data_IF_983068093387
#
_entry.id   IF_983068093387
#
_cell.length_a   1.000
_cell.length_b   1.000
_cell.length_c   1.000
_cell.angle_alpha   90.00
_cell.angle_beta   90.00
_cell.angle_gamma   90.00
#
_symmetry.space_group_name_H-M   'P 1'
#
loop_
_entity.id
_entity.type
_entity.pdbx_description
1 polymer ?
#
# COMPACT_ATOMS: atom_id res chain seq x y z
N UNK A 1 34.06 14.40 18.83
CA UNK A 1 33.42 13.62 17.46
C UNK A 1 33.37 12.22 17.64
N UNK A 2 31.99 11.48 17.50
CA UNK A 2 31.72 10.36 18.08
C UNK A 2 32.27 9.05 16.60
N UNK A 3 32.88 8.07 16.92
CA UNK A 3 33.40 7.11 16.00
C UNK A 3 32.35 6.80 14.83
N UNK A 4 31.05 6.97 15.08
CA UNK A 4 30.20 6.82 14.23
C UNK A 4 29.69 7.91 13.63
N UNK A 5 30.35 9.27 13.75
CA UNK A 5 30.46 10.10 13.10
C UNK A 5 31.53 10.46 11.72
N UNK A 6 32.75 10.04 12.44
CA UNK A 6 33.53 9.69 11.17
C UNK A 6 33.39 8.63 10.54
N UNK A 7 32.92 7.67 10.55
CA UNK A 7 31.68 6.61 9.90
C UNK A 7 31.27 6.82 8.56
N UNK A 8 30.55 7.82 9.14
CA UNK A 8 29.52 8.45 8.19
C UNK A 8 30.23 9.20 7.40
N UNK A 9 31.12 10.45 7.63
CA UNK A 9 31.79 10.88 6.95
C UNK A 9 33.04 9.92 5.56
N UNK A 10 33.35 8.99 6.02
CA UNK A 10 34.45 8.28 5.16
C UNK A 10 33.31 7.52 4.25
N UNK A 11 32.34 7.21 4.61
CA UNK A 11 31.21 6.27 3.74
C UNK A 11 29.83 6.93 3.54
N UNK A 12 29.80 8.29 3.40
CA UNK A 12 28.33 8.80 3.56
C UNK A 12 27.61 8.71 1.85
N UNK A 13 28.50 8.10 1.44
CA UNK A 13 27.95 7.81 -0.26
C UNK A 13 27.39 6.32 -0.28
N UNK A 14 28.05 5.37 0.12
CA UNK A 14 27.62 4.03 0.60
C UNK A 14 26.64 4.10 1.76
N UNK A 15 26.55 4.76 2.50
CA UNK A 15 25.20 4.84 3.70
C UNK A 15 24.26 5.19 2.73
N UNK A 16 24.15 6.58 2.01
CA UNK A 16 22.91 7.09 1.35
C UNK A 16 22.48 6.15 0.64
N UNK A 17 23.43 5.69 -0.19
CA UNK A 17 23.02 4.25 -1.39
C UNK A 17 22.05 3.53 -0.56
N UNK A 18 22.61 2.41 0.30
CA UNK A 18 22.49 1.47 1.55
C UNK A 18 20.67 1.77 1.77
N UNK A 19 20.97 3.18 2.42
CA UNK A 19 19.54 3.86 3.35
C UNK A 19 18.73 3.76 2.47
N UNK A 20 18.49 4.15 0.66
CA UNK A 20 17.54 5.01 0.47
C UNK A 20 17.34 3.15 -0.32
N UNK A 21 17.91 2.35 -0.78
CA UNK A 21 17.95 1.22 -1.49
C UNK A 21 16.87 0.10 -0.39
N UNK A 22 17.40 0.16 0.69
CA UNK A 22 16.57 -0.51 2.15
C UNK A 22 14.96 0.01 1.89
N UNK A 23 14.75 1.84 2.24
CA UNK A 23 13.89 2.20 2.18
C UNK A 23 12.51 1.57 0.95
N UNK A 24 13.40 1.65 0.34
CA UNK A 24 12.36 1.36 -1.38
C UNK A 24 12.15 0.54 -1.66
N UNK A 25 12.97 -0.91 -1.06
CA UNK A 25 12.90 -2.53 -0.74
C UNK A 25 11.35 -2.75 0.06
N UNK A 26 11.41 -1.86 0.89
CA UNK A 26 10.03 -1.91 1.46
C UNK A 26 10.05 -2.02 2.97
N UNK A 27 11.13 -1.62 3.62
CA UNK A 27 11.40 -1.86 4.97
C UNK A 27 11.21 -0.26 5.44
N UNK A 28 10.26 -0.04 6.78
CA UNK A 28 9.82 1.07 7.35
C UNK A 28 11.20 1.84 7.53
N UNK A 29 11.94 2.17 7.09
CA UNK A 29 13.07 2.72 7.48
C UNK A 29 13.17 4.45 6.47
N UNK A 30 12.88 5.46 6.88
CA UNK A 30 12.48 6.82 6.49
C UNK A 30 13.93 7.14 5.99
N UNK A 31 13.97 7.62 4.96
CA UNK A 31 15.59 7.78 4.06
C UNK A 31 15.35 9.37 4.32
N UNK A 32 14.46 10.23 4.67
CA UNK A 32 14.00 11.75 4.22
C UNK A 32 15.12 12.44 5.55
N UNK A 33 15.30 12.04 6.86
CA UNK A 33 16.55 12.54 7.72
C UNK A 33 17.74 12.50 7.32
N UNK A 34 18.16 11.24 6.63
CA UNK A 34 19.09 10.63 6.00
C UNK A 34 19.76 11.67 4.88
N UNK A 35 18.84 12.36 4.39
CA UNK A 35 19.07 12.80 2.91
C UNK A 35 19.07 14.73 3.31
N UNK A 36 18.29 14.61 4.47
CA UNK A 36 18.61 16.38 5.45
C UNK A 36 19.82 16.31 5.39
N UNK A 37 20.22 15.23 6.46
CA UNK A 37 21.76 15.23 7.19
C UNK A 37 23.03 15.42 5.82
N UNK A 38 22.80 14.96 4.91
CA UNK A 38 23.68 15.06 3.60
C UNK A 38 23.98 16.07 2.76
N UNK A 39 22.59 16.34 2.97
CA UNK A 39 22.28 18.29 2.12
C UNK A 39 22.85 19.08 3.20
N UNK A 40 22.91 19.12 4.37
CA UNK A 40 23.94 20.20 5.45
C UNK A 40 25.32 19.40 5.53
N UNK A 41 25.73 18.32 5.44
CA UNK A 41 27.07 18.23 4.92
C UNK A 41 27.38 18.51 3.49
N UNK A 42 26.64 18.87 2.52
CA UNK A 42 26.72 19.39 1.75
C UNK A 42 27.11 20.53 1.42
N UNK A 43 26.53 21.51 2.22
CA UNK A 43 26.45 23.33 2.68
C UNK A 43 27.94 23.21 3.57
N UNK A 44 28.38 22.59 4.14
CA UNK A 44 29.47 22.07 4.73
C UNK A 44 30.91 21.65 3.92
N UNK A 45 30.69 22.04 2.81
CA UNK A 45 31.37 21.72 1.28
C UNK A 45 32.32 20.06 2.01
N UNK A 46 31.81 18.83 2.79
CA UNK A 46 32.12 17.94 3.40
C UNK A 46 31.60 16.69 2.53
N UNK A 47 30.64 17.13 1.21
CA UNK A 47 30.18 16.14 0.97
C UNK A 47 29.41 16.71 -0.89
N UNK A 48 29.10 16.15 -2.18
CA UNK A 48 28.95 16.85 -3.17
C UNK A 48 27.60 16.54 -3.88
N UNK A 49 26.34 17.24 -3.43
CA UNK A 49 25.26 17.01 -4.21
C UNK A 49 25.52 16.42 -5.38
N UNK A 50 26.06 16.92 -6.31
CA UNK A 50 26.31 16.39 -7.38
C UNK A 50 26.33 14.53 -7.94
N UNK A 51 27.10 14.59 -6.83
CA UNK A 51 27.18 12.86 -6.58
C UNK A 51 25.92 12.17 -5.90
N UNK A 52 25.68 13.08 -4.38
CA UNK A 52 24.69 11.96 -3.83
C UNK A 52 23.32 11.91 -4.75
N UNK A 53 23.40 13.05 -5.75
CA UNK A 53 21.95 12.62 -6.30
C UNK A 53 21.55 11.35 -7.46
N UNK A 54 22.50 10.75 -8.20
CA UNK A 54 22.84 9.87 -9.05
C UNK A 54 22.51 8.95 -7.86
N UNK A 55 23.33 9.09 -6.84
CA UNK A 55 23.21 7.28 -6.16
C UNK A 55 22.27 7.53 -5.13
N UNK A 56 21.55 8.47 -5.24
CA UNK A 56 19.83 8.21 -4.67
C UNK A 56 19.38 7.50 -5.85
N UNK A 57 19.27 8.53 -6.88
CA UNK A 57 18.72 7.69 -8.26
C UNK A 57 18.51 6.30 -8.72
N UNK A 58 20.36 6.03 -8.67
CA UNK A 58 20.83 4.41 -8.98
C UNK A 58 20.13 3.32 -7.83
N UNK A 59 19.70 4.25 -6.59
CA UNK A 59 19.08 2.93 -5.44
C UNK A 59 17.57 3.31 -5.61
N UNK A 60 17.31 3.96 -5.96
CA UNK A 60 15.80 4.15 -5.85
C UNK A 60 15.51 3.26 -7.34
N UNK A 61 15.72 4.00 -8.90
CA UNK A 61 15.20 2.82 -9.81
C UNK A 61 16.21 1.24 -10.22
N UNK A 62 16.88 0.77 -9.13
CA UNK A 62 17.17 -0.44 -8.71
C UNK A 62 15.98 -1.20 -8.12
N UNK A 63 15.83 -0.96 -6.70
CA UNK A 63 14.82 -1.42 -6.21
C UNK A 63 13.53 -1.22 -7.03
N UNK A 64 13.07 0.28 -7.29
CA UNK A 64 11.73 0.29 -7.78
C UNK A 64 11.80 -1.10 -9.39
N UNK A 65 12.35 -0.83 -9.90
CA UNK A 65 12.47 -1.59 -11.01
C UNK A 65 12.11 -3.16 -10.83
N UNK A 66 13.00 -3.39 -9.70
CA UNK A 66 12.85 -5.02 -9.10
C UNK A 66 11.44 -5.04 -8.72
N UNK A 67 10.48 -4.27 -8.14
CA UNK A 67 9.37 -4.14 -8.06
C UNK A 67 8.90 -4.50 -9.30
N UNK A 68 8.61 -3.49 -9.88
CA UNK A 68 8.03 -3.24 -11.07
C UNK A 68 7.92 -4.94 -11.70
N UNK A 69 9.03 -5.35 -11.64
CA UNK A 69 9.27 -6.74 -12.78
C UNK A 69 8.19 -7.90 -12.05
N UNK A 70 8.30 -7.75 -10.09
CA UNK A 70 7.62 -9.01 -9.47
C UNK A 70 6.42 -8.39 -10.04
N UNK A 71 5.44 -7.14 -9.59
CA UNK A 71 4.46 -6.97 -9.88
C UNK A 71 3.62 -7.70 -11.08
N UNK A 72 4.61 -7.01 -12.06
CA UNK A 72 4.35 -8.03 -13.56
C UNK A 72 4.12 -9.39 -13.79
N UNK A 73 5.40 -9.85 -13.28
CA UNK A 73 5.53 -11.72 -13.22
C UNK A 73 4.15 -12.36 -11.96
N UNK A 74 3.81 -11.34 -11.02
CA UNK A 74 2.99 -12.14 -10.05
C UNK A 74 2.29 -11.31 -9.49
N UNK A 75 2.12 -10.50 -10.30
CA UNK A 75 0.68 -9.53 -9.89
C UNK A 75 -0.07 -9.38 -8.10
N UNK A 76 -1.14 -9.35 -7.98
CA UNK A 76 -1.92 -9.04 -6.74
C UNK A 76 -1.07 -10.05 -5.44
N UNK A 77 -0.61 -11.26 -5.78
CA UNK A 77 0.57 -12.21 -4.95
C UNK A 77 1.59 -11.10 -4.20
N UNK A 78 1.95 -10.51 -4.71
CA UNK A 78 2.99 -9.28 -4.83
C UNK A 78 2.76 -8.65 -3.68
N UNK A 79 1.72 -7.38 -4.17
CA UNK A 79 0.42 -6.61 -3.58
C UNK A 79 0.28 -7.03 -2.12
N UNK A 80 -0.01 -8.35 -2.13
CA UNK A 80 -1.08 -9.21 -0.94
C UNK A 80 0.18 -9.58 0.22
N UNK A 81 1.79 -9.58 -0.44
CA UNK A 81 2.64 -9.58 0.72
C UNK A 81 3.16 -8.32 0.91
N UNK A 82 3.35 -7.41 0.29
CA UNK A 82 3.20 -5.92 0.38
C UNK A 82 2.58 -5.39 1.32
N UNK A 83 1.49 -5.54 1.40
CA UNK A 83 0.26 -5.19 2.14
C UNK A 83 -0.06 -6.02 3.86
N UNK A 84 0.66 -7.14 3.42
CA UNK A 84 0.98 -7.64 4.88
C UNK A 84 1.45 -6.75 5.88
N UNK A 85 2.78 -6.14 5.66
CA UNK A 85 3.07 -5.02 5.81
C UNK A 85 3.12 -3.62 6.12
N UNK A 86 2.10 -3.34 5.43
CA UNK A 86 1.33 -1.96 5.78
C UNK A 86 0.50 -1.61 6.11
N UNK A 87 0.19 -0.79 7.09
CA UNK A 87 -0.99 -0.27 8.58
C UNK A 87 -2.13 -0.35 7.51
N UNK A 88 -2.18 0.65 6.38
CA UNK A 88 -3.60 0.40 5.54
C UNK A 88 -3.42 -0.29 4.17
N UNK A 89 -2.97 -1.34 4.09
CA UNK A 89 -3.38 -2.27 3.23
C UNK A 89 -4.09 -2.00 1.69
N UNK A 90 -5.46 -2.10 1.97
CA UNK A 90 -6.36 -2.05 1.46
C UNK A 90 -6.73 -0.54 0.65
N UNK A 91 -6.79 0.32 1.40
CA UNK A 91 -6.99 1.70 1.08
C UNK A 91 -5.80 2.50 0.31
N UNK A 92 -4.27 1.93 0.64
CA UNK A 92 -3.40 2.20 -0.27
C UNK A 92 -3.23 1.70 -1.40
N UNK A 93 -3.95 0.34 -1.95
CA UNK A 93 -3.54 -0.50 -2.43
C UNK A 93 -5.16 0.18 -3.25
N UNK A 94 -6.32 0.14 -3.20
CA UNK A 94 -7.30 0.77 -4.25
C UNK A 94 -7.38 2.04 -4.71
N UNK A 95 -6.44 2.76 -3.65
CA UNK A 95 -6.01 4.23 -4.48
C UNK A 95 -5.19 4.08 -5.47
N UNK A 96 -3.85 3.30 -5.47
CA UNK A 96 -2.59 3.32 -6.42
C UNK A 96 -3.03 3.17 -7.44
N UNK A 97 -3.93 1.86 -7.38
CA UNK A 97 -4.68 1.34 -8.55
C UNK A 97 -5.73 1.88 -9.48
N UNK A 98 -6.61 2.37 -8.78
CA UNK A 98 -7.52 3.39 -9.35
C UNK A 98 -6.33 5.03 -10.24
N UNK A 99 -5.78 5.31 -9.27
CA UNK A 99 -4.85 6.23 -9.92
C UNK A 99 -3.95 5.96 -11.09
N UNK A 100 -3.21 4.84 -10.97
CA UNK A 100 -2.82 4.28 -12.21
C UNK A 100 -3.60 4.27 -13.38
N UNK A 101 -4.84 3.44 -13.20
CA UNK A 101 -6.00 3.36 -14.51
C UNK A 101 -6.30 4.61 -14.78
N UNK A 102 -6.15 5.32 -13.85
CA UNK A 102 -6.78 7.04 -14.62
C UNK A 102 -5.63 7.35 -15.00
N UNK A 103 -4.93 7.55 -14.55
CA UNK A 103 -3.42 8.55 -15.17
C UNK A 103 -2.24 8.02 -15.61
N UNK A 104 -2.18 6.71 -15.76
CA UNK A 104 -1.05 5.72 -15.93
C UNK A 104 0.46 5.97 -15.30
N UNK A 105 1.39 5.81 -16.41
CA UNK A 105 2.98 6.38 -15.39
C UNK A 105 2.80 7.45 -14.66
N UNK A 106 1.96 8.50 -15.17
CA UNK A 106 2.07 9.99 -14.31
C UNK A 106 1.87 9.79 -12.95
N UNK A 107 0.83 9.10 -11.87
CA UNK A 107 1.06 8.41 -11.22
C UNK A 107 2.13 8.64 -10.13
N UNK A 108 3.61 7.86 -10.80
CA UNK A 108 4.97 7.62 -10.48
C UNK A 108 5.67 8.86 -9.95
N UNK A 109 5.46 10.23 -10.78
CA UNK A 109 6.04 11.23 -10.58
C UNK A 109 5.80 12.29 -9.24
N UNK A 110 4.52 11.43 -8.73
CA UNK A 110 4.87 11.99 -7.24
C UNK A 110 4.43 10.69 -6.07
N UNK A 111 4.32 9.82 -6.59
CA UNK A 111 4.37 8.47 -6.10
C UNK A 111 4.99 8.59 -4.27
N UNK A 112 6.66 8.64 -4.55
CA UNK A 112 7.54 9.21 -3.84
C UNK A 112 7.42 10.48 -2.66
N UNK A 113 6.34 11.17 -2.86
CA UNK A 113 5.27 11.61 -1.72
C UNK A 113 5.29 12.03 -0.98
N UNK A 114 4.23 10.47 -1.07
CA UNK A 114 3.11 9.75 -0.38
C UNK A 114 3.57 8.87 0.21
N UNK A 115 3.83 8.74 1.40
CA UNK A 115 3.94 7.29 2.04
C UNK A 115 3.42 6.71 1.91
N UNK A 116 3.62 5.24 1.88
CA UNK A 116 3.48 3.81 1.10
C UNK A 116 2.61 3.96 -0.56
N UNK A 117 2.33 5.35 -0.99
CA UNK A 117 2.40 4.74 -2.43
C UNK A 117 3.91 4.40 -3.14
N UNK A 118 4.60 5.34 -2.73
CA UNK A 118 6.10 4.88 -3.21
C UNK A 118 6.26 3.42 -3.17
N UNK A 119 6.05 2.52 -2.67
CA UNK A 119 6.48 1.27 -2.39
C UNK A 119 5.68 0.51 -3.20
N UNK A 120 4.03 0.91 -3.28
CA UNK A 120 3.19 0.15 -4.20
C UNK A 120 3.09 0.66 -5.14
N UNK A 121 3.34 1.98 -5.72
CA UNK A 121 3.30 2.23 -7.43
C UNK A 121 3.93 1.12 -8.42
N UNK A 122 5.21 1.35 -8.00
CA UNK A 122 6.05 0.08 -9.17
C UNK A 122 5.64 -0.90 -9.49
N UNK A 123 5.11 -1.90 -8.34
CA UNK A 123 4.50 -3.28 -8.65
C UNK A 123 3.14 -3.46 -9.33
N UNK A 124 2.23 -1.94 -8.97
CA UNK A 124 0.81 -1.68 -9.69
C UNK A 124 1.05 -1.21 -11.02
N UNK A 125 2.06 -0.45 -11.36
CA UNK A 125 2.43 -0.19 -12.72
C UNK A 125 3.02 -1.29 -13.61
N UNK A 126 3.50 -2.29 -12.92
CA UNK A 126 4.16 -3.43 -13.66
C UNK A 126 2.61 -4.46 -13.71
N UNK A 127 1.71 -4.46 -12.80
CA UNK A 127 0.80 -5.54 -12.80
C UNK A 127 -0.15 -4.75 -14.21
N UNK A 128 -0.20 -3.46 -14.09
CA UNK A 128 -1.42 -2.56 -14.98
C UNK A 128 -0.84 -2.40 -16.37
N UNK A 129 0.08 -3.63 -16.76
CA UNK A 129 0.83 -3.68 -17.73
C UNK A 129 1.28 -2.18 -18.37
N UNK A 130 1.82 -0.80 -17.52
CA UNK A 130 2.24 0.29 -18.02
C UNK A 130 3.44 -0.23 -18.52
N UNK A 131 4.06 0.39 -20.02
CA UNK A 131 5.47 0.36 -20.52
C UNK A 131 6.38 0.28 -19.66
N UNK A 132 7.95 -0.45 -19.35
CA UNK A 132 9.10 -0.34 -18.86
C UNK A 132 9.61 1.00 -19.39
N UNK A 133 9.76 1.53 -20.03
CA UNK A 133 10.09 2.65 -21.04
C UNK A 133 9.38 3.88 -20.31
N UNK A 134 7.94 3.66 -20.08
CA UNK A 134 7.36 4.78 -19.44
C UNK A 134 7.39 4.85 -18.15
N UNK A 135 7.96 3.29 -17.36
CA UNK A 135 8.09 3.71 -15.89
C UNK A 135 9.13 3.98 -15.43
N UNK A 136 10.43 3.51 -15.94
CA UNK A 136 11.97 4.27 -16.15
C UNK A 136 11.48 6.03 -16.04
N UNK A 137 11.32 6.33 -17.10
CA UNK A 137 11.08 7.52 -17.16
C UNK A 137 10.34 8.81 -16.52
N UNK A 138 9.16 8.35 -15.57
CA UNK A 138 8.54 8.63 -14.57
C UNK A 138 8.56 8.35 -13.46
N UNK A 139 9.77 7.12 -13.11
CA UNK A 139 10.07 6.74 -11.78
C UNK A 139 11.67 7.76 -11.36
N UNK A 140 12.08 7.82 -12.14
CA UNK A 140 13.17 8.52 -12.60
C UNK A 140 13.24 10.19 -12.19
N UNK A 141 11.88 10.64 -13.17
CA UNK A 141 11.71 12.17 -12.58
C UNK A 141 11.44 12.42 -11.53
N UNK A 142 9.97 10.93 -10.75
CA UNK A 142 10.13 11.45 -9.44
C UNK A 142 10.96 11.17 -8.19
N UNK A 143 11.81 10.34 -8.99
CA UNK A 143 13.26 10.55 -7.79
C UNK A 143 14.01 11.23 -7.99
N UNK A 144 14.03 11.76 -8.67
CA UNK A 144 14.44 12.98 -9.20
C UNK A 144 14.41 14.21 -8.50
N UNK A 145 13.20 15.05 -8.36
CA UNK A 145 11.93 15.81 -7.68
C UNK A 145 12.36 15.42 -6.02
N UNK A 146 12.31 14.01 -5.81
CA UNK A 146 12.01 13.90 -4.26
C UNK A 146 13.32 13.66 -3.68
N UNK A 147 14.49 13.35 -4.34
CA UNK A 147 15.63 13.37 -4.11
C UNK A 147 16.54 14.75 -3.78
N UNK A 148 16.20 15.55 -4.97
CA UNK A 148 16.04 17.09 -5.00
C UNK A 148 15.40 17.84 -4.07
N UNK A 149 14.78 17.51 -3.97
CA UNK A 149 13.77 18.46 -2.85
C UNK A 149 13.98 18.14 -1.49
N UNK A 150 14.78 16.85 -1.09
CA UNK A 150 15.18 16.93 0.51
C UNK A 150 16.88 16.98 0.80
N UNK A 151 17.38 16.87 -0.32
CA UNK A 151 19.23 17.61 -0.43
C UNK A 151 19.34 19.08 -0.42
N UNK A 152 18.53 19.05 -0.97
CA UNK A 152 18.54 21.09 -1.21
C UNK A 152 17.27 21.43 0.01
N UNK A 153 16.43 21.03 0.51
CA UNK A 153 16.03 20.95 1.77
C UNK A 153 17.32 21.19 2.86
N UNK A 154 18.02 19.89 3.24
CA UNK A 154 18.97 19.95 4.20
C UNK A 154 20.30 21.14 3.49
N UNK A 155 20.49 21.56 2.12
CA UNK A 155 21.72 22.22 2.22
C UNK A 155 21.15 23.69 2.68
N UNK A 156 19.51 24.32 2.17
CA UNK A 156 19.01 25.62 2.73
C UNK A 156 19.25 25.81 4.25
N UNK A 157 18.78 24.91 4.88
CA UNK A 157 18.05 24.39 6.44
C UNK A 157 19.60 24.41 6.96
N UNK A 158 20.33 24.03 6.39
CA UNK A 158 21.79 23.78 6.92
C UNK A 158 22.86 24.84 7.48
N UNK A 159 22.40 25.94 6.57
CA UNK A 159 23.28 27.24 6.55
C UNK A 159 22.71 28.17 7.67
N UNK A 160 21.38 28.24 7.66
CA UNK A 160 20.68 28.93 8.84
C UNK A 160 20.89 28.36 10.58
N UNK A 161 20.63 26.58 10.69
CA UNK A 161 21.15 25.91 11.62
C UNK A 161 22.79 26.71 11.99
N UNK A 162 23.53 26.71 11.37
CA UNK A 162 24.88 26.74 11.47
C UNK A 162 25.23 28.44 12.31
N UNK A 163 24.37 29.28 11.19
CA UNK A 163 24.89 30.69 11.64
C UNK A 163 24.05 31.19 12.94
N UNK A 164 23.07 30.51 13.40
CA UNK A 164 21.90 30.35 14.17
C UNK A 164 22.33 29.72 15.77
N UNK A 165 23.09 29.76 16.38
CA UNK A 165 23.85 28.86 17.39
C UNK A 165 23.23 28.76 18.58
N UNK A 166 22.89 27.38 19.58
CA UNK A 166 21.83 27.19 20.44
C UNK A 166 20.49 27.13 20.61
N UNK A 167 19.90 28.31 20.24
CA UNK A 167 18.61 28.44 20.12
C UNK A 167 17.69 27.17 19.31
N UNK A 168 18.45 27.21 17.66
CA UNK A 168 17.82 26.10 17.20
C UNK A 168 18.43 24.75 17.36
N UNK A 169 19.29 24.61 17.74
CA UNK A 169 19.37 22.99 18.29
C UNK A 169 18.73 22.68 19.51
N UNK A 170 18.04 23.25 20.37
CA UNK A 170 17.13 23.29 21.27
C UNK A 170 15.36 22.78 20.92
N UNK A 171 15.59 23.91 19.84
CA UNK A 171 14.23 23.97 19.35
C UNK A 171 14.08 22.65 18.15
N UNK A 172 15.46 22.69 17.61
CA UNK A 172 15.18 21.02 17.03
C UNK A 172 14.99 19.94 17.27
N UNK A 173 15.92 19.90 18.80
CA UNK A 173 15.66 18.62 19.65
C UNK A 173 13.54 18.43 20.36
N UNK A 174 13.56 19.93 20.84
CA UNK A 174 12.10 20.06 20.98
C UNK A 174 10.83 18.86 19.81
N UNK A 175 11.30 19.95 18.61
CA UNK A 175 10.95 19.55 17.11
C UNK A 175 10.98 18.40 17.16
N UNK A 176 11.91 17.21 16.89
CA UNK A 176 12.90 16.40 17.07
C UNK A 176 11.54 14.79 17.97
N UNK A 177 11.52 15.54 19.29
CA UNK A 177 11.13 14.70 20.06
C UNK A 177 8.95 14.76 20.12
N UNK A 178 8.75 15.78 19.32
CA UNK A 178 7.16 16.07 19.08
C UNK A 178 7.07 15.85 18.11
N UNK A 179 7.78 15.32 16.74
CA UNK A 179 7.19 14.90 15.70
C UNK A 179 7.56 13.40 15.82
N UNK A 180 8.62 12.90 16.77
CA UNK A 180 8.38 11.40 17.17
C UNK A 180 7.82 10.79 18.13
N UNK A 181 7.34 12.01 19.35
CA UNK A 181 6.01 11.82 19.79
C UNK A 181 4.47 11.20 18.94
N UNK A 182 4.24 12.35 18.31
CA UNK A 182 3.50 11.87 16.98
C UNK A 182 3.21 11.21 16.04
N UNK A 183 4.06 10.56 15.88
CA UNK A 183 4.66 9.31 15.06
C UNK A 183 3.95 7.89 16.20
N UNK A 184 5.06 7.76 17.33
CA UNK A 184 4.29 6.88 17.96
C UNK A 184 3.07 6.67 18.06
N UNK A 185 2.19 8.31 18.76
CA UNK A 185 1.07 8.56 19.41
C UNK A 185 0.37 7.88 17.37
N UNK A 186 0.31 8.22 16.61
CA UNK A 186 -0.44 7.52 15.41
C UNK A 186 -0.14 6.48 15.61
N UNK A 187 1.09 5.58 15.43
CA UNK A 187 1.18 3.92 15.59
C UNK A 187 0.26 3.08 16.25
N UNK A 188 0.64 3.62 17.47
CA UNK A 188 -0.41 3.63 18.90
C UNK A 188 -1.65 3.43 18.36
N UNK A 189 -2.13 4.52 17.90
CA UNK A 189 -3.62 5.24 17.77
C UNK A 189 -4.48 4.41 16.26
N UNK A 190 -3.46 3.85 15.51
CA UNK A 190 -3.38 3.00 14.00
C UNK A 190 -3.72 1.71 14.36
N UNK A 191 -3.14 0.91 15.36
CA UNK A 191 -2.73 -0.33 16.29
C UNK A 191 -4.03 -0.56 16.98
N UNK A 192 -4.64 0.34 17.99
CA UNK A 192 -5.69 -0.20 18.55
C UNK A 192 -6.99 -0.25 17.93
N UNK A 193 -7.12 0.70 16.49
CA UNK A 193 -8.38 0.78 15.82
C UNK A 193 -8.40 -0.26 15.03
N UNK A 194 -6.90 -0.42 14.18
CA UNK A 194 -7.06 -2.28 13.60
C UNK A 194 -7.57 -3.16 14.90
N UNK A 195 -7.34 -3.69 16.57
CA UNK A 195 -7.57 -4.16 16.91
C UNK A 195 -8.96 -4.72 17.10
N UNK A 196 -9.71 -2.99 17.55
CA UNK A 196 -11.07 -3.14 17.78
C UNK A 196 -11.86 -3.26 16.52
N UNK A 197 -11.22 -3.29 15.29
CA UNK A 197 -11.74 -3.65 13.58
C UNK A 197 -11.77 -4.86 13.40
N UNK A 198 -10.57 -5.54 14.13
CA UNK A 198 -10.86 -7.07 14.17
C UNK A 198 -11.96 -7.96 14.86
N UNK A 199 -11.79 -7.53 16.19
CA UNK A 199 -12.43 -7.65 17.74
C UNK A 199 -13.86 -7.59 16.39
N UNK A 200 -14.49 -6.55 16.24
CA UNK A 200 -15.76 -6.67 15.35
C UNK A 200 -15.71 -7.53 14.41
N UNK A 201 -15.30 -7.73 13.34
CA UNK A 201 -14.95 -8.80 12.65
C UNK A 201 -15.49 -10.10 13.21
N UNK A 202 -15.07 -10.56 14.18
CA UNK A 202 -14.55 -12.35 14.51
C UNK A 202 -16.09 -12.62 14.68
N UNK A 203 -17.00 -12.01 14.83
CA UNK A 203 -18.74 -12.49 15.01
C UNK A 203 -19.38 -12.50 13.91
N UNK A 204 -18.69 -11.63 12.41
CA UNK A 204 -19.15 -12.10 11.60
C UNK A 204 -18.70 -12.52 10.20
N UNK A 205 -17.01 -13.24 10.19
CA UNK A 205 -16.84 -13.65 9.09
C UNK A 205 -17.55 -15.17 8.77
N UNK A 206 -17.81 -15.44 7.92
CA UNK A 206 -18.00 -16.89 7.18
C UNK A 206 -17.08 -17.45 6.57
N UNK A 207 -16.85 -18.57 7.10
CA UNK A 207 -16.18 -19.85 7.20
C UNK A 207 -15.72 -19.91 5.77
N UNK A 208 -15.32 -20.50 4.53
CA UNK A 208 -15.65 -21.14 3.29
C UNK A 208 -16.18 -22.59 3.05
N UNK A 209 -15.74 -23.19 4.41
CA UNK A 209 -17.05 -24.26 4.67
C UNK A 209 -18.00 -24.26 4.58
N UNK A 210 -18.88 -23.16 5.88
CA UNK A 210 -20.06 -22.76 5.97
C UNK A 210 -20.85 -22.25 4.91
N UNK A 211 -19.84 -21.40 4.04
CA UNK A 211 -20.27 -20.71 2.98
C UNK A 211 -20.65 -21.90 1.61
N UNK A 212 -19.46 -22.84 1.83
CA UNK A 212 -20.19 -24.01 0.72
C UNK A 212 -21.57 -24.83 0.79
N UNK A 213 -21.40 -24.94 2.62
CA UNK A 213 -22.40 -25.96 2.95
C UNK A 213 -23.84 -24.99 2.50
N UNK A 214 -23.80 -23.71 2.99
CA UNK A 214 -25.34 -22.79 2.70
C UNK A 214 -25.29 -23.02 0.46
N UNK A 215 -24.48 -23.16 0.05
CA UNK A 215 -24.61 -23.09 -1.42
C UNK A 215 -25.23 -24.42 -1.75
N UNK A 216 -24.74 -25.50 -1.05
CA UNK A 216 -25.88 -27.17 -1.75
C UNK A 216 -26.29 -27.24 -0.51
N UNK A 217 -26.97 -26.24 0.32
CA UNK A 217 -28.34 -26.63 1.00
C UNK A 217 -29.48 -26.18 0.19
N UNK A 218 -28.65 -24.68 -0.23
CA UNK A 218 -30.02 -24.01 -0.88
C UNK A 218 -30.12 -24.84 -2.06
N UNK A 219 -29.03 -25.42 -2.81
CA UNK A 219 -29.37 -26.57 -3.78
C UNK A 219 -30.33 -27.62 -3.87
N UNK A 220 -30.14 -28.41 -2.61
CA UNK A 220 -31.11 -29.28 -2.44
C UNK A 220 -32.23 -28.66 -2.23
N UNK A 221 -32.61 -28.21 -1.51
CA UNK A 221 -33.79 -27.34 -0.78
C UNK A 221 -34.52 -26.50 -1.84
N UNK A 222 -33.91 -25.70 -3.04
CA UNK A 222 -34.31 -25.37 -4.05
C UNK A 222 -34.77 -23.99 -3.65
N UNK A 223 -33.72 -23.61 -2.98
CA UNK A 223 -34.02 -22.25 -2.37
C UNK A 223 -32.94 -21.10 -3.00
N UNK A 224 -33.17 -19.95 -2.77
CA UNK A 224 -32.55 -18.61 -3.55
C UNK A 224 -31.02 -19.22 -2.84
N UNK A 225 -29.97 -19.17 -3.88
CA UNK A 225 -28.39 -19.11 -3.71
C UNK A 225 -28.08 -18.00 -2.44
N UNK A 226 -26.86 -17.84 -1.39
CA UNK A 226 -26.64 -16.45 -1.20
C UNK A 226 -25.81 -15.38 -2.20
N UNK A 227 -26.48 -14.47 -1.81
CA UNK A 227 -25.65 -13.52 -3.00
C UNK A 227 -24.45 -13.37 -2.84
N UNK A 228 -23.40 -13.67 -3.78
CA UNK A 228 -21.79 -13.40 -3.69
C UNK A 228 -21.39 -12.46 -4.47
N UNK A 229 -20.38 -11.10 -3.73
CA UNK A 229 -20.25 -10.22 -4.27
C UNK A 229 -18.95 -10.14 -4.15
N UNK A 230 -18.05 -10.29 -5.68
CA UNK A 230 -16.86 -9.87 -5.50
C UNK A 230 -16.26 -8.22 -5.75
N UNK A 231 -15.49 -8.43 -4.29
CA UNK A 231 -15.18 -6.73 -4.27
C UNK A 231 -13.91 -6.43 -4.88
N UNK A 232 -12.97 -7.22 -5.41
CA UNK A 232 -11.77 -7.07 -6.12
C UNK A 232 -11.73 -5.53 -7.67
N UNK A 233 -10.36 -5.61 -7.45
CA UNK A 233 -10.10 -4.50 -8.45
C UNK A 233 -10.07 -5.12 -9.62
N UNK A 234 -10.81 -4.20 -11.03
CA UNK A 234 -10.94 -4.80 -12.38
C UNK A 234 -9.49 -5.10 -12.68
N UNK A 235 -7.93 -4.80 -11.86
CA UNK A 235 -6.48 -4.85 -12.13
C UNK A 235 -6.59 -6.55 -11.72
N UNK A 236 -6.83 -7.38 -10.37
CA UNK A 236 -6.88 -8.06 -9.92
C UNK A 236 -7.91 -9.05 -10.70
N UNK A 237 -8.81 -9.13 -11.32
CA UNK A 237 -9.83 -9.98 -11.77
C UNK A 237 -8.64 -10.48 -12.90
N UNK A 238 -7.96 -9.64 -14.15
CA UNK A 238 -7.27 -9.51 -15.11
C UNK A 238 -6.38 -10.63 -14.85
N UNK A 239 -5.93 -10.48 -13.87
CA UNK A 239 -4.61 -11.54 -13.60
C UNK A 239 -4.65 -12.52 -13.09
N UNK A 240 -5.98 -12.62 -12.56
CA UNK A 240 -6.86 -14.12 -11.78
C UNK A 240 -8.45 -14.22 -11.73
N UNK A 241 -8.01 -14.61 -13.10
CA UNK A 241 -9.77 -14.46 -13.97
C UNK A 241 -10.65 -15.49 -13.05
N UNK A 242 -10.59 -16.24 -12.10
CA UNK A 242 -11.15 -17.22 -11.14
C UNK A 242 -12.12 -16.30 -10.33
N UNK A 243 -13.44 -16.57 -9.85
CA UNK A 243 -14.38 -16.48 -8.85
C UNK A 243 -14.94 -17.38 -8.26
N UNK A 244 -15.60 -17.11 -6.90
CA UNK A 244 -16.43 -18.38 -6.68
C UNK A 244 -17.98 -18.08 -7.32
N UNK A 245 -18.31 -19.62 -7.38
CA UNK A 245 -19.52 -19.73 -7.92
C UNK A 245 -20.67 -19.12 -8.03
N UNK A 246 -20.92 -18.32 -9.38
CA UNK A 246 -22.13 -17.25 -8.68
C UNK A 246 -21.65 -16.14 -8.60
N UNK A 247 -20.62 -15.52 -8.30
CA UNK A 247 -20.35 -14.19 -7.92
C UNK A 247 -20.21 -13.04 -8.78
N UNK A 248 -20.90 -11.94 -8.21
CA UNK A 248 -21.45 -10.83 -9.08
C UNK A 248 -20.54 -9.40 -8.66
N UNK A 249 -19.50 -9.04 -9.61
CA UNK A 249 -18.33 -8.78 -9.50
C UNK A 249 -19.06 -6.72 -9.10
N UNK A 250 -18.76 -6.66 -8.41
CA UNK A 250 -19.30 -4.94 -8.05
C UNK A 250 -18.38 -4.24 -7.60
N UNK A 251 -17.67 -3.20 -7.80
CA UNK A 251 -16.80 -2.10 -7.11
C UNK A 251 -17.34 -1.92 -5.47
N UNK A 252 -16.35 -1.46 -4.60
CA UNK A 252 -17.02 -1.28 -3.50
C UNK A 252 -17.86 0.09 -3.84
N UNK A 253 -17.05 1.38 -4.14
CA UNK A 253 -17.94 2.70 -4.26
C UNK A 253 -18.93 2.17 -4.83
N UNK A 254 -19.29 1.27 -6.17
CA UNK A 254 -20.55 1.21 -7.07
C UNK A 254 -21.17 0.38 -6.26
N UNK A 255 -20.82 -0.06 -5.21
CA UNK A 255 -22.19 -1.22 -4.23
C UNK A 255 -22.81 -0.05 -2.99
N UNK A 256 -22.08 1.13 -2.50
CA UNK A 256 -22.97 1.69 -1.72
C UNK A 256 -23.52 3.02 -2.93
N UNK A 257 -23.18 3.26 -3.83
CA UNK A 257 -24.15 3.97 -4.82
C UNK A 257 -25.43 3.14 -5.51
N UNK A 258 -25.62 1.74 -5.86
CA UNK A 258 -26.13 1.06 -6.27
C UNK A 258 -26.94 -0.14 -5.25
N UNK A 259 -27.40 0.55 -4.20
CA UNK A 259 -27.62 0.04 -2.88
C UNK A 259 -29.37 -1.69 -3.39
N UNK A 260 -29.97 -0.49 -4.27
CA UNK A 260 -31.13 -1.36 -4.96
C UNK A 260 -30.54 -2.75 -5.44
N UNK A 261 -29.48 -2.82 -6.14
CA UNK A 261 -29.44 -4.20 -6.35
C UNK A 261 -28.68 -5.77 -4.98
N UNK A 262 -28.73 -5.11 -4.18
CA UNK A 262 -28.33 -5.64 -2.90
C UNK A 262 -29.37 -6.42 -2.22
N UNK A 263 -30.10 -7.58 -2.52
CA UNK A 263 -31.26 -8.37 -2.14
C UNK A 263 -31.30 -8.57 -1.01
N UNK A 264 -32.58 -8.47 0.10
CA UNK A 264 -32.70 -8.26 1.37
C UNK A 264 -33.37 -9.49 2.02
N UNK A 265 -33.51 -10.38 1.19
CA UNK A 265 -33.94 -11.53 1.14
C UNK A 265 -33.39 -13.21 1.55
N UNK A 266 -31.69 -12.69 1.07
CA UNK A 266 -31.07 -13.92 1.23
C UNK A 266 -29.74 -13.59 2.25
N UNK A 267 -28.79 -14.36 2.26
CA UNK A 267 -27.28 -13.77 2.82
C UNK A 267 -26.47 -13.25 1.83
N UNK A 268 -25.58 -12.44 1.86
CA UNK A 268 -24.64 -11.57 0.88
C UNK A 268 -23.42 -11.57 1.57
N UNK A 269 -22.90 -12.74 0.87
CA UNK A 269 -21.54 -12.74 1.05
C UNK A 269 -20.11 -12.02 -0.01
N UNK A 270 -19.18 -11.31 0.81
CA UNK A 270 -18.78 -10.25 0.28
C UNK A 270 -17.22 -11.09 0.50
N UNK A 271 -16.47 -11.14 -0.66
CA UNK A 271 -15.02 -11.42 -0.58
C UNK A 271 -14.15 -10.05 -1.70
N UNK A 272 -12.99 -10.15 -0.84
CA UNK A 272 -12.01 -9.61 -1.99
C UNK A 272 -10.65 -10.24 -1.82
N UNK A 273 -9.59 -9.85 -2.49
CA UNK A 273 -7.78 -10.62 -2.64
C UNK A 273 -7.11 -9.79 -1.23
N UNK A 274 -7.60 -8.56 -0.35
CA UNK A 274 -6.81 -8.15 0.33
C UNK A 274 -6.70 -9.14 1.55
N UNK A 275 -5.16 -9.20 2.37
CA UNK A 275 -5.19 -9.90 3.32
C UNK A 275 -5.59 -9.67 4.51
N UNK A 276 -6.51 -9.88 5.28
CA UNK A 276 -7.62 -9.83 6.36
C UNK A 276 -8.94 -9.31 5.90
N UNK A 277 -9.41 -10.34 5.08
CA UNK A 277 -10.28 -8.92 4.53
C UNK A 277 -10.81 -7.66 4.78
N UNK A 278 -10.08 -6.95 4.89
CA UNK A 278 -10.17 -5.60 5.25
C UNK A 278 -11.17 -4.92 4.33
N UNK A 279 -11.25 -4.80 2.96
CA UNK A 279 -12.23 -4.08 2.23
C UNK A 279 -13.41 -4.55 2.15
N UNK A 280 -13.96 -6.67 2.42
CA UNK A 280 -14.70 -6.87 2.72
C UNK A 280 -15.66 -6.79 3.70
N UNK A 281 -14.45 -6.65 4.53
CA UNK A 281 -15.03 -6.41 5.93
C UNK A 281 -15.63 -5.31 6.61
N UNK A 282 -15.32 -3.89 5.63
CA UNK A 282 -15.35 -2.42 5.89
C UNK A 282 -16.97 -2.23 4.83
N UNK A 283 -17.26 -2.93 3.97
CA UNK A 283 -17.88 -2.73 3.12
C UNK A 283 -19.39 -3.50 3.59
N UNK A 284 -19.14 -4.96 4.35
CA UNK A 284 -19.83 -5.62 5.34
C UNK A 284 -20.37 -4.36 6.71
N UNK A 285 -19.24 -3.91 7.27
CA UNK A 285 -19.84 -2.74 8.31
C UNK A 285 -20.62 -1.82 7.93
N UNK A 286 -20.33 -1.09 6.40
CA UNK A 286 -21.04 0.02 6.30
C UNK A 286 -22.56 -0.37 5.70
N UNK A 287 -22.46 -1.96 4.99
CA UNK A 287 -23.73 -2.21 4.81
C UNK A 287 -24.93 -2.21 5.84
N UNK A 288 -24.59 -2.99 7.07
CA UNK A 288 -24.62 -2.87 8.52
C UNK A 288 -25.74 -2.17 8.36
N UNK A 289 -24.85 -1.03 8.73
CA UNK A 289 -25.17 0.46 9.25
C UNK A 289 -26.21 1.12 8.32
N UNK A 290 -26.22 0.56 7.18
CA UNK A 290 -27.31 1.00 6.53
C UNK A 290 -28.60 -0.05 6.82
N UNK A 291 -29.03 -0.57 7.21
CA UNK A 291 -29.74 -1.71 7.91
C UNK A 291 -29.91 -3.17 7.02
N UNK A 292 -29.04 -3.48 6.52
CA UNK A 292 -28.77 -4.93 5.35
C UNK A 292 -28.32 -5.55 6.24
N UNK A 293 -28.60 -6.51 7.23
CA UNK A 293 -28.06 -7.08 8.57
C UNK A 293 -27.33 -8.34 8.35
N UNK A 294 -28.10 -9.23 6.71
CA UNK A 294 -27.14 -10.46 6.19
C UNK A 294 -26.26 -10.43 5.36
N UNK A 295 -24.86 -9.59 5.73
CA UNK A 295 -23.85 -9.33 5.37
C UNK A 295 -22.93 -9.69 5.85
N UNK A 296 -22.00 -10.71 5.70
CA UNK A 296 -20.86 -11.46 6.19
C UNK A 296 -19.79 -11.77 5.11
N UNK A 297 -18.46 -11.08 5.61
CA UNK A 297 -16.79 -11.36 4.94
C UNK A 297 -16.48 -12.63 4.74
N UNK A 298 -16.24 -12.71 3.56
CA UNK A 298 -15.62 -14.67 3.62
C UNK A 298 -14.28 -14.45 4.10
N UNK A 299 -13.95 -15.11 4.72
CA UNK A 299 -12.96 -15.46 5.50
C UNK A 299 -11.61 -15.84 4.34
N UNK A 300 -10.73 -15.38 4.48
CA UNK A 300 -9.55 -15.38 3.51
C UNK A 300 -9.86 -14.76 2.20
N UNK A 301 -10.81 -14.37 2.03
CA UNK A 301 -11.59 -13.99 0.16
C UNK A 301 -11.33 -15.22 -0.39
N UNK A 302 -10.88 -14.23 -1.86
CA UNK A 302 -10.64 -15.80 -2.75
C UNK A 302 -9.59 -16.37 -2.43
N UNK A 303 -8.50 -15.74 -1.85
CA UNK A 303 -7.53 -17.09 -1.35
C UNK A 303 -7.78 -17.84 -0.43
N UNK A 304 -8.84 -18.30 0.71
CA UNK A 304 -9.11 -18.73 2.15
C UNK A 304 -9.94 -20.01 1.12
N UNK A 305 -10.55 -19.74 0.01
CA UNK A 305 -11.77 -20.49 -1.13
C UNK A 305 -11.18 -21.48 -1.58
N UNK A 306 -9.87 -20.70 -2.49
CA UNK A 306 -8.80 -22.11 -3.39
C UNK A 306 -7.87 -22.89 -2.47
N UNK A 307 -7.40 -22.02 -1.05
CA UNK A 307 -6.58 -23.03 -0.47
C UNK A 307 -7.14 -24.11 0.37
N UNK A 308 -8.48 -23.72 0.42
CA UNK A 308 -9.51 -25.31 1.05
C UNK A 308 -10.00 -26.21 -0.70
N UNK A 309 -9.64 -25.72 -1.15
CA UNK A 309 -9.61 -26.94 -3.03
C UNK A 309 -11.37 -26.90 -3.00
N UNK A 310 -11.56 -25.53 -2.91
CA UNK A 310 -13.42 -26.12 -3.57
C UNK A 310 -13.31 -24.89 -5.04
N UNK A 311 -14.40 -25.73 -5.41
CA UNK A 311 -15.16 -25.22 -6.92
C UNK A 311 -15.09 -23.56 -7.42
N UNK A 312 -14.18 -23.38 -8.52
CA UNK A 312 -14.16 -22.07 -9.00
C UNK A 312 -14.36 -21.93 -10.38
N UNK A 313 -15.15 -20.85 -10.48
CA UNK A 313 -15.57 -20.20 -11.88
C UNK A 313 -14.59 -19.65 -12.86
N UNK A 314 -14.68 -19.27 -14.10
CA UNK A 314 -13.93 -18.38 -14.45
C UNK A 314 -14.72 -17.09 -14.53
N UNK A 315 -14.60 -15.68 -14.30
CA UNK A 315 -15.39 -14.15 -14.75
C UNK A 315 -15.59 -14.91 -15.78
N UNK A 316 -17.02 -14.58 -16.01
CA UNK A 316 -17.23 -13.81 -17.40
C UNK A 316 -17.01 -12.78 -17.68
N UNK A 317 -16.39 -12.23 -18.92
CA UNK A 317 -15.81 -11.15 -19.15
C UNK A 317 -17.01 -10.14 -19.59
N UNK A 318 -16.97 -9.24 -19.09
CA UNK A 318 -18.01 -8.08 -18.69
C UNK A 318 -17.68 -6.79 -19.45
#
# INVERSE_FOLDING_TARGET
MSSMMLLFLHHAYSVMFGWVLIEQAGLPVPSFPVMLAAGTMSAAHKVHIALLLPIVLVACVVSDSGWYWLGKRYGGRVLNVLCRFSLEAATCLNRTQGSIARRGAFTLLFAKFVPGLSTMAPPIAGQAGVSYGQFVVYDTAGSLLWGAAWLLAGRFFGDIVRRSTHLFATLAHFAGVLVLLMVVGVIVYRYVQRRKFLTELRGMRLEPAQLLAMIEDARREEQPLPFIIDLRHPLDVLTDPLVLPGALRIGPDELKQRRELIPHDRDIVLYCTCPSEETSAKVALELRRMGIRRVRPLRGGLQGWKDAGYPLETALAA
#
